data_IF_994703144833
#
_entry.id   IF_994703144833
#
_cell.length_a   1.000
_cell.length_b   1.000
_cell.length_c   1.000
_cell.angle_alpha   90.00
_cell.angle_beta   90.00
_cell.angle_gamma   90.00
#
_symmetry.space_group_name_H-M   'P 1'
#
loop_
_entity.id
_entity.type
_entity.pdbx_description
1 polymer ?
#
# COMPACT_ATOMS: atom_id res chain seq x y z
N UNK A 1 -31.81 17.27 -0.18
CA UNK A 1 -33.25 17.23 -0.43
C UNK A 1 -33.32 15.52 -0.32
N UNK A 2 -33.95 14.70 0.34
CA UNK A 2 -34.52 13.66 0.37
C UNK A 2 -35.37 13.47 -0.23
N UNK A 3 -35.61 12.56 -1.49
CA UNK A 3 -36.62 11.89 -2.20
C UNK A 3 -37.41 10.69 -1.17
N UNK A 4 -38.85 10.90 -1.31
CA UNK A 4 -39.81 9.86 -0.77
C UNK A 4 -40.00 8.96 -1.60
N UNK A 5 -40.12 7.74 -1.31
CA UNK A 5 -40.67 6.88 -2.55
C UNK A 5 -42.25 5.90 -1.44
N UNK A 6 -43.31 6.54 -2.18
CA UNK A 6 -44.46 6.19 -1.46
C UNK A 6 -45.42 4.96 -1.96
N UNK A 7 -44.92 3.87 -1.55
CA UNK A 7 -46.06 2.56 -1.66
C UNK A 7 -46.98 2.00 -1.98
N UNK A 8 -48.43 2.65 -2.29
CA UNK A 8 -49.33 2.63 -2.13
C UNK A 8 -49.85 0.79 -1.44
N UNK A 9 -50.26 0.69 -0.15
CA UNK A 9 -51.18 -0.46 0.35
C UNK A 9 -52.27 -0.34 1.41
N UNK A 10 -53.36 -0.71 0.92
CA UNK A 10 -54.46 -0.04 1.62
C UNK A 10 -54.55 -0.13 3.46
N UNK A 11 -54.04 1.25 3.59
CA UNK A 11 -54.27 1.08 5.20
C UNK A 11 -53.26 1.75 6.09
N UNK A 12 -52.13 1.85 5.63
CA UNK A 12 -51.01 2.82 6.53
C UNK A 12 -49.78 3.18 4.90
N UNK A 13 -49.22 4.12 4.80
CA UNK A 13 -48.18 4.64 3.92
C UNK A 13 -46.89 4.53 5.12
N UNK A 14 -46.58 3.57 5.17
CA UNK A 14 -45.34 3.42 5.31
C UNK A 14 -44.28 4.01 5.03
N UNK A 15 -43.40 5.06 5.06
CA UNK A 15 -42.52 6.40 5.07
C UNK A 15 -41.16 5.04 5.55
N UNK A 16 -40.65 4.95 4.21
CA UNK A 16 -38.95 4.30 4.54
C UNK A 16 -37.95 5.73 3.80
N UNK A 17 -36.86 5.40 4.48
CA UNK A 17 -35.74 5.89 3.71
C UNK A 17 -35.22 5.34 3.06
N UNK A 18 -34.60 6.19 1.61
CA UNK A 18 -34.09 5.45 0.78
C UNK A 18 -32.59 5.58 0.87
N UNK A 19 -32.21 4.95 1.48
CA UNK A 19 -30.93 4.16 2.18
C UNK A 19 -30.72 2.99 2.96
N UNK A 20 -30.08 2.17 2.86
CA UNK A 20 -29.58 0.93 2.98
C UNK A 20 -28.52 0.52 4.53
N UNK A 21 -28.88 0.05 5.42
CA UNK A 21 -27.65 -0.14 6.14
C UNK A 21 -26.28 -0.77 5.63
N UNK A 22 -25.41 -0.34 5.96
CA UNK A 22 -23.81 -0.44 5.25
C UNK A 22 -22.34 0.26 6.34
N UNK A 23 -21.71 0.07 5.69
CA UNK A 23 -20.47 0.81 6.46
C UNK A 23 -20.67 1.61 7.15
N UNK A 24 -21.25 2.89 6.62
CA UNK A 24 -21.58 4.12 7.46
C UNK A 24 -22.97 4.66 7.66
N UNK A 25 -23.56 3.68 7.60
CA UNK A 25 -25.17 4.00 7.80
C UNK A 25 -25.52 2.74 8.90
N UNK A 26 -26.38 2.86 9.69
CA UNK A 26 -27.07 1.63 10.87
C UNK A 26 -28.43 2.18 11.02
N UNK A 27 -29.31 1.26 10.98
CA UNK A 27 -30.88 1.53 11.93
C UNK A 27 -30.97 0.99 13.22
N UNK A 28 -31.79 1.62 13.98
CA UNK A 28 -32.13 0.98 15.38
C UNK A 28 -33.71 1.41 15.80
N UNK A 29 -34.16 0.40 16.06
CA UNK A 29 -36.10 1.13 16.40
C UNK A 29 -36.03 1.85 17.92
N UNK A 30 -35.23 1.81 18.67
CA UNK A 30 -34.62 2.43 20.11
C UNK A 30 -33.04 2.30 20.28
N UNK A 31 -32.85 3.19 21.18
CA UNK A 31 -31.80 3.55 22.31
C UNK A 31 -31.45 1.87 22.49
N UNK A 32 -30.31 1.51 22.60
CA UNK A 32 -29.81 -0.32 23.16
C UNK A 32 -28.27 -0.34 23.32
N UNK A 33 -27.96 -1.31 23.91
CA UNK A 33 -27.00 -1.35 23.88
C UNK A 33 -25.90 -1.70 22.69
N UNK A 34 -27.07 -2.24 21.82
CA UNK A 34 -26.36 -2.65 19.60
C UNK A 34 -26.02 -1.10 20.07
N UNK A 35 -26.71 -0.12 19.77
CA UNK A 35 -26.55 1.37 19.39
C UNK A 35 -25.13 2.00 19.88
N UNK A 36 -25.47 1.70 20.96
CA UNK A 36 -23.94 2.09 21.84
C UNK A 36 -22.71 1.56 21.16
N UNK A 37 -22.86 0.16 20.83
CA UNK A 37 -21.90 -0.39 20.47
C UNK A 37 -21.50 -0.14 18.77
N UNK A 38 -22.27 0.29 18.15
CA UNK A 38 -22.19 0.67 16.58
C UNK A 38 -21.71 2.00 17.07
N UNK A 39 -22.15 2.91 17.79
CA UNK A 39 -21.47 3.93 18.44
C UNK A 39 -20.27 4.17 18.00
N UNK A 40 -19.40 2.94 19.21
CA UNK A 40 -17.94 2.79 19.38
C UNK A 40 -17.22 2.52 18.07
N UNK A 41 -18.20 1.52 17.29
CA UNK A 41 -17.60 0.70 16.03
C UNK A 41 -16.99 2.04 15.37
N UNK A 42 -18.06 2.99 14.94
CA UNK A 42 -18.28 4.05 14.00
C UNK A 42 -17.05 4.65 14.67
N UNK A 43 -16.43 5.45 15.54
CA UNK A 43 -15.55 5.75 16.15
C UNK A 43 -13.84 5.57 15.94
N UNK A 44 -14.21 4.03 16.06
CA UNK A 44 -12.66 3.18 15.65
C UNK A 44 -12.40 3.37 13.80
N UNK A 45 -13.59 3.75 13.13
CA UNK A 45 -13.88 3.44 11.70
C UNK A 45 -13.80 5.02 11.33
N UNK A 46 -13.95 5.00 9.82
CA UNK A 46 -14.09 6.47 9.29
C UNK A 46 -15.54 7.67 9.56
N UNK A 47 -16.22 6.70 10.91
CA UNK A 47 -17.56 7.75 11.32
C UNK A 47 -18.62 6.63 10.77
N UNK A 48 -19.75 7.50 11.11
CA UNK A 48 -21.12 7.15 10.39
C UNK A 48 -22.25 7.59 10.87
N UNK A 49 -23.08 7.29 10.52
CA UNK A 49 -24.86 7.75 11.04
C UNK A 49 -25.24 6.83 11.69
N UNK A 50 -26.58 6.78 12.59
CA UNK A 50 -27.18 5.83 13.01
C UNK A 50 -28.54 6.34 12.80
N UNK A 51 -29.52 5.57 12.54
CA UNK A 51 -31.02 6.11 12.90
C UNK A 51 -32.00 5.45 13.36
N UNK A 52 -32.38 6.02 15.02
CA UNK A 52 -33.12 5.68 15.78
C UNK A 52 -34.18 6.18 15.30
N UNK A 53 -35.42 4.73 15.95
CA UNK A 53 -36.25 4.94 15.29
C UNK A 53 -36.76 4.76 14.23
N UNK A 54 -36.15 3.57 13.54
CA UNK A 54 -35.86 2.81 12.08
C UNK A 54 -36.01 1.95 12.34
N UNK A 55 -36.68 0.77 11.38
CA UNK A 55 -36.86 -0.49 11.23
C UNK A 55 -35.42 -0.91 10.48
N UNK A 56 -35.12 -2.47 10.73
CA UNK A 56 -33.56 -3.06 9.88
C UNK A 56 -34.14 -2.74 8.26
N UNK A 57 -35.61 -2.81 7.92
CA UNK A 57 -35.85 -2.58 6.33
C UNK A 57 -36.18 -1.24 5.84
N UNK A 58 -35.71 -0.27 7.06
CA UNK A 58 -35.67 1.21 6.40
C UNK A 58 -36.98 1.92 6.70
N UNK A 59 -38.10 1.28 7.08
CA UNK A 59 -39.32 1.86 7.88
C UNK A 59 -39.10 2.51 8.63
N UNK A 60 -39.84 4.03 9.00
CA UNK A 60 -39.72 4.65 9.85
C UNK A 60 -40.90 4.53 10.72
N UNK A 61 -40.64 4.02 12.07
CA UNK A 61 -41.63 3.86 13.21
C UNK A 61 -41.47 5.12 13.91
N UNK A 62 -41.03 5.64 14.39
CA UNK A 62 -40.06 7.50 14.92
C UNK A 62 -40.17 6.33 16.15
N UNK A 63 -40.11 7.88 16.68
CA UNK A 63 -39.87 8.23 18.56
C UNK A 63 -40.46 8.67 19.24
N UNK A 64 -41.48 8.23 19.88
CA UNK A 64 -42.80 9.03 21.09
C UNK A 64 -41.70 10.34 21.70
N UNK A 65 -41.02 9.69 22.29
CA UNK A 65 -40.60 10.73 23.54
C UNK A 65 -38.96 11.03 23.42
N UNK A 66 -38.72 11.66 22.46
CA UNK A 66 -37.31 11.99 21.97
C UNK A 66 -36.45 12.64 22.79
N UNK A 67 -37.17 13.37 23.60
CA UNK A 67 -36.25 14.14 24.89
C UNK A 67 -35.28 13.02 25.95
N UNK A 68 -36.60 12.33 26.12
CA UNK A 68 -36.09 10.97 27.49
C UNK A 68 -34.93 9.81 26.55
N UNK A 69 -35.36 9.85 25.03
CA UNK A 69 -34.06 8.89 24.26
C UNK A 69 -33.37 9.37 24.08
N UNK A 70 -32.80 11.20 23.79
CA UNK A 70 -31.60 11.54 23.71
C UNK A 70 -30.60 11.58 25.14
N UNK A 71 -31.37 11.61 26.02
CA UNK A 71 -30.86 11.74 27.49
C UNK A 71 -30.56 10.24 27.92
N UNK A 72 -31.32 9.39 27.65
CA UNK A 72 -30.55 7.48 27.65
C UNK A 72 -29.74 7.60 26.82
N UNK A 73 -29.33 7.65 25.43
CA UNK A 73 -28.73 7.34 24.40
C UNK A 73 -27.05 8.68 24.65
N UNK A 74 -27.48 10.11 25.34
CA UNK A 74 -25.87 10.32 25.88
C UNK A 74 -25.58 9.41 27.60
N UNK A 75 -26.50 9.27 28.56
CA UNK A 75 -25.96 8.32 29.36
C UNK A 75 -25.24 6.87 29.20
N UNK A 76 -26.01 6.40 28.26
CA UNK A 76 -25.23 5.49 27.95
C UNK A 76 -24.58 5.20 27.03
N UNK A 77 -24.05 6.45 26.61
CA UNK A 77 -22.55 6.38 25.65
C UNK A 77 -21.59 6.88 26.27
N UNK A 78 -22.49 7.55 27.54
CA UNK A 78 -20.72 8.32 28.55
C UNK A 78 -20.69 7.03 29.60
N UNK A 79 -21.50 6.37 29.85
CA UNK A 79 -21.56 5.29 31.09
C UNK A 79 -20.58 3.85 30.47
N UNK A 80 -20.46 3.90 28.84
CA UNK A 80 -20.54 2.56 28.48
C UNK A 80 -19.21 2.71 27.48
N UNK A 81 -18.89 3.82 27.30
CA UNK A 81 -17.60 4.00 26.50
C UNK A 81 -16.70 4.71 26.50
N UNK A 82 -15.39 4.47 26.36
CA UNK A 82 -13.81 4.64 27.08
C UNK A 82 -12.86 4.85 25.45
N UNK A 83 -12.35 6.00 25.42
CA UNK A 83 -12.35 6.81 26.47
C UNK A 83 -13.98 7.46 25.80
N UNK A 84 -13.79 9.00 26.71
CA UNK A 84 -15.03 10.06 26.34
C UNK A 84 -14.97 10.10 24.50
N UNK A 85 -16.48 9.28 24.04
CA UNK A 85 -17.07 9.54 22.89
C UNK A 85 -17.61 10.89 22.69
N UNK A 86 -18.22 11.22 23.15
CA UNK A 86 -19.33 12.30 23.22
C UNK A 86 -18.92 13.29 22.45
N UNK A 87 -17.58 14.15 22.19
CA UNK A 87 -17.05 15.06 21.16
C UNK A 87 -16.99 14.99 19.87
N UNK A 88 -17.37 13.36 19.74
CA UNK A 88 -17.27 12.83 18.06
C UNK A 88 -18.43 12.56 17.81
N UNK A 89 -19.55 13.01 18.96
CA UNK A 89 -21.01 12.54 18.14
C UNK A 89 -21.59 13.88 18.43
N UNK A 90 -22.55 14.06 17.22
CA UNK A 90 -23.31 15.39 17.03
C UNK A 90 -24.75 14.33 16.72
N UNK A 91 -25.46 15.21 17.71
CA UNK A 91 -27.46 14.10 17.61
C UNK A 91 -28.61 15.51 16.88
N UNK A 92 -28.58 14.97 15.86
CA UNK A 92 -29.86 15.75 15.31
C UNK A 92 -31.29 15.10 15.22
N UNK A 93 -32.19 15.61 15.50
CA UNK A 93 -33.52 15.35 15.08
C UNK A 93 -34.59 15.69 13.71
N UNK A 94 -34.52 14.40 12.84
CA UNK A 94 -35.41 14.51 12.05
C UNK A 94 -36.94 14.17 11.97
N UNK A 95 -37.70 14.51 10.89
CA UNK A 95 -38.97 14.58 10.71
C UNK A 95 -39.37 13.88 9.43
N UNK A 96 -40.25 13.16 9.59
CA UNK A 96 -40.51 11.74 8.40
C UNK A 96 -41.78 11.97 8.73
N UNK A 97 -42.81 12.31 7.91
CA UNK A 97 -43.94 12.47 7.70
C UNK A 97 -44.91 12.26 9.09
N UNK A 98 -44.60 13.48 10.13
CA UNK A 98 -44.94 13.44 11.11
C UNK A 98 -44.34 12.99 12.39
N UNK A 99 -43.10 11.95 12.15
CA UNK A 99 -42.37 10.40 13.21
C UNK A 99 -41.05 11.43 13.11
N UNK A 100 -40.82 11.30 14.29
CA UNK A 100 -39.27 11.51 15.05
C UNK A 100 -38.18 10.68 14.54
N UNK A 101 -37.36 11.10 14.23
CA UNK A 101 -36.01 10.14 14.16
C UNK A 101 -34.91 10.48 14.86
N UNK A 102 -34.08 10.24 15.50
CA UNK A 102 -33.11 10.71 15.82
C UNK A 102 -31.90 10.23 15.06
N UNK A 103 -31.08 11.19 14.61
CA UNK A 103 -29.84 11.02 13.82
C UNK A 103 -28.78 11.11 14.41
N UNK A 104 -28.24 9.95 14.64
CA UNK A 104 -26.71 10.07 15.66
C UNK A 104 -25.41 10.24 14.70
N UNK A 105 -24.98 11.58 14.39
CA UNK A 105 -23.45 11.25 13.70
C UNK A 105 -22.40 11.34 14.09
N UNK A 106 -21.65 10.09 14.07
CA UNK A 106 -20.31 9.88 14.75
C UNK A 106 -19.62 9.83 13.69
N UNK A 107 -17.90 10.90 14.34
CA UNK A 107 -16.87 10.73 13.42
C UNK A 107 -15.81 10.07 14.15
N UNK A 108 -15.17 9.59 13.07
CA UNK A 108 -13.62 8.91 13.44
C UNK A 108 -13.72 9.40 14.85
N UNK A 109 -12.90 8.86 15.67
CA UNK A 109 -12.17 9.20 17.01
C UNK A 109 -10.67 9.63 16.64
N UNK A 110 -10.40 10.73 17.86
CA UNK A 110 -8.70 10.23 17.71
C UNK A 110 -8.02 10.02 18.57
N UNK A 111 -8.47 9.42 19.62
CA UNK A 111 -8.23 8.38 20.93
C UNK A 111 -8.86 6.58 20.41
N UNK A 112 -8.77 6.68 19.30
CA UNK A 112 -8.84 4.91 19.47
C UNK A 112 -8.02 4.27 20.14
N UNK A 113 -8.17 3.04 20.77
CA UNK A 113 -9.47 2.42 20.45
C UNK A 113 -10.19 2.58 21.62
N UNK A 114 -11.55 3.20 20.83
CA UNK A 114 -13.05 3.14 22.06
C UNK A 114 -13.43 2.05 22.22
N UNK A 115 -13.47 1.47 23.19
CA UNK A 115 -14.27 0.16 23.87
C UNK A 115 -15.30 0.71 24.41
N UNK A 116 -16.19 -0.57 24.53
CA UNK A 116 -17.58 -1.23 25.80
C UNK A 116 -16.36 -0.62 27.42
N UNK A 117 -16.83 -0.26 27.87
CA UNK A 117 -16.23 -0.05 29.80
C UNK A 117 -16.41 -1.94 30.58
N UNK A 118 -17.56 -2.21 30.14
CA UNK A 118 -17.79 -3.39 30.81
C UNK A 118 -16.96 -4.65 30.26
N UNK A 119 -16.54 -4.08 29.09
CA UNK A 119 -15.86 -5.64 28.62
C UNK A 119 -13.86 -5.25 28.67
N UNK A 120 -13.71 -3.86 28.35
CA UNK A 120 -12.37 -3.51 28.62
C UNK A 120 -11.50 -3.33 27.11
N UNK A 121 -10.18 -2.61 27.32
CA UNK A 121 -9.59 -3.04 26.46
C UNK A 121 -9.14 -4.34 25.63
N UNK A 122 -9.88 -4.80 25.18
CA UNK A 122 -9.26 -6.43 24.54
C UNK A 122 -10.29 -6.67 23.46
N UNK A 123 -10.50 -7.46 22.41
CA UNK A 123 -10.80 -7.95 21.16
C UNK A 123 -12.41 -7.53 21.45
N UNK A 124 -12.90 -8.30 22.41
CA UNK A 124 -14.28 -8.52 22.99
C UNK A 124 -15.30 -7.18 23.26
N UNK A 125 -13.91 -6.28 23.50
CA UNK A 125 -14.44 -5.07 23.89
C UNK A 125 -14.57 -3.95 22.80
N UNK A 126 -13.65 -4.27 21.87
CA UNK A 126 -13.28 -2.90 21.12
C UNK A 126 -14.38 -3.78 19.94
N UNK A 127 -15.29 -2.96 18.67
CA UNK A 127 -15.39 -3.07 17.68
C UNK A 127 -15.11 -2.34 16.53
N UNK A 128 -15.37 -2.47 15.56
CA UNK A 128 -15.25 -2.16 14.10
C UNK A 128 -15.98 -2.39 13.40
N UNK A 129 -16.06 -1.76 12.19
CA UNK A 129 -17.43 -1.44 10.85
C UNK A 129 -16.36 -2.87 9.86
N UNK A 130 -17.32 -3.83 9.65
CA UNK A 130 -17.49 -4.91 8.39
C UNK A 130 -18.74 -4.84 7.88
N UNK A 131 -18.49 -4.04 6.89
CA UNK A 131 -20.02 -3.77 6.13
C UNK A 131 -20.91 -3.23 6.91
N UNK A 132 -22.20 -3.98 7.00
CA UNK A 132 -23.02 -3.43 7.52
C UNK A 132 -22.87 -4.29 9.09
N UNK A 133 -22.34 -4.48 9.44
CA UNK A 133 -22.15 -5.29 10.85
C UNK A 133 -20.93 -4.47 11.90
N UNK A 134 -21.02 -4.33 13.20
CA UNK A 134 -20.00 -4.37 14.04
C UNK A 134 -19.39 -5.59 14.89
N UNK A 135 -18.23 -5.65 14.60
CA UNK A 135 -17.68 -7.09 14.56
C UNK A 135 -16.78 -6.70 15.78
N UNK A 136 -16.27 -7.98 16.76
CA UNK A 136 -15.02 -7.91 17.19
C UNK A 136 -14.07 -6.84 16.79
N UNK A 137 -12.86 -6.34 17.70
CA UNK A 137 -11.27 -5.73 16.65
C UNK A 137 -10.62 -7.01 17.12
N UNK A 138 -9.36 -7.84 16.40
CA UNK A 138 -8.25 -8.27 16.50
C UNK A 138 -7.23 -7.14 17.67
N UNK A 139 -6.45 -8.45 18.48
CA UNK A 139 -5.42 -7.63 18.77
C UNK A 139 -4.54 -6.57 18.34
N UNK A 140 -4.02 -7.38 17.54
CA UNK A 140 -3.74 -6.16 16.40
C UNK A 140 -3.76 -5.39 15.46
N UNK A 141 -5.05 -5.28 15.54
CA UNK A 141 -5.87 -3.76 15.31
C UNK A 141 -5.95 -3.33 16.53
N UNK A 142 -6.15 -3.75 17.62
CA UNK A 142 -5.99 -2.64 18.66
C UNK A 142 -4.56 -2.01 18.88
N UNK A 143 -3.84 -3.25 18.55
CA UNK A 143 -2.61 -2.48 18.90
C UNK A 143 -2.15 -1.54 17.90
N UNK A 144 -2.41 -1.40 16.50
CA UNK A 144 -2.33 -0.69 15.48
C UNK A 144 -3.30 1.06 15.87
N UNK A 145 -4.29 1.01 16.64
CA UNK A 145 -4.99 2.04 16.64
C UNK A 145 -4.59 2.92 17.82
N UNK A 146 -3.98 1.77 18.54
CA UNK A 146 -3.30 2.99 20.01
C UNK A 146 -1.76 3.62 19.43
N UNK A 147 -1.37 3.01 18.55
CA UNK A 147 0.29 3.51 18.05
C UNK A 147 -0.49 4.58 17.34
N UNK A 148 -2.06 4.77 16.18
CA UNK A 148 -2.11 5.94 15.57
C UNK A 148 -2.63 6.98 16.52
N UNK A 149 -2.76 6.63 17.48
CA UNK A 149 -3.91 7.48 18.23
C UNK A 149 -2.75 8.27 19.49
N UNK A 150 -1.84 7.53 19.66
CA UNK A 150 -0.78 8.40 20.94
C UNK A 150 0.65 9.03 20.04
N UNK A 151 0.64 8.82 18.52
CA UNK A 151 1.44 9.59 18.24
C UNK A 151 2.59 8.88 18.35
N UNK A 152 2.78 7.53 18.46
CA UNK A 152 3.77 6.84 18.83
C UNK A 152 4.12 5.64 17.79
N UNK A 153 4.98 6.30 16.76
CA UNK A 153 5.26 5.94 15.62
C UNK A 153 6.98 4.62 16.39
N UNK A 154 6.43 3.81 14.99
CA UNK A 154 7.90 2.66 16.10
C UNK A 154 9.34 3.96 15.83
N UNK A 155 9.14 4.85 14.99
CA UNK A 155 10.69 5.27 14.88
C UNK A 155 10.77 6.57 16.24
N UNK A 156 9.73 6.79 16.59
CA UNK A 156 9.73 7.75 18.07
C UNK A 156 9.79 6.89 19.64
N UNK A 157 10.33 5.71 19.25
CA UNK A 157 10.00 4.40 20.76
C UNK A 157 11.93 4.54 20.93
N UNK A 158 11.31 4.36 22.31
CA UNK A 158 12.98 3.62 22.60
C UNK A 158 13.78 2.73 21.99
N UNK A 159 14.81 2.88 21.06
CA UNK A 159 15.43 1.77 20.94
C UNK A 159 16.03 0.79 22.15
N UNK A 160 15.85 -0.50 22.05
CA UNK A 160 16.21 -1.47 23.10
C UNK A 160 17.53 -1.69 22.62
N UNK A 161 18.50 -1.32 22.02
CA UNK A 161 19.79 -1.26 21.89
C UNK A 161 20.52 0.42 21.94
N UNK A 162 21.38 0.79 23.06
CA UNK A 162 21.70 2.01 23.49
C UNK A 162 22.82 2.18 23.73
N UNK A 163 23.93 1.47 22.75
CA UNK A 163 25.13 1.34 22.36
C UNK A 163 24.89 1.35 21.00
N UNK A 164 25.04 2.79 20.23
CA UNK A 164 25.22 3.07 19.09
C UNK A 164 25.76 3.98 18.75
N UNK A 165 26.69 3.51 17.45
CA UNK A 165 27.19 4.67 16.76
C UNK A 165 27.14 5.20 15.34
N UNK A 166 27.56 6.87 14.89
CA UNK A 166 26.87 7.17 13.87
C UNK A 166 27.89 7.46 12.80
N UNK A 167 29.00 6.81 12.80
CA UNK A 167 30.06 7.42 11.77
C UNK A 167 29.72 7.48 10.68
N UNK A 168 28.88 6.74 10.11
CA UNK A 168 28.30 6.82 8.57
C UNK A 168 27.25 8.51 7.82
N UNK A 169 26.30 8.57 9.43
CA UNK A 169 25.34 9.34 9.34
C UNK A 169 25.73 10.45 9.16
N UNK A 170 27.10 10.48 10.25
CA UNK A 170 27.45 11.94 10.93
C UNK A 170 28.35 12.34 9.56
N UNK A 171 29.14 11.52 8.87
CA UNK A 171 29.37 11.83 7.16
C UNK A 171 28.64 12.64 6.74
N UNK A 172 27.45 12.12 6.54
CA UNK A 172 26.82 12.22 5.48
C UNK A 172 25.78 14.01 5.52
N UNK A 173 25.97 13.76 7.17
CA UNK A 173 25.35 15.41 7.93
C UNK A 173 26.51 16.26 7.00
N UNK A 174 27.67 15.91 7.77
CA UNK A 174 28.75 16.94 7.23
C UNK A 174 28.89 17.44 6.33
N UNK A 175 28.37 16.69 5.07
CA UNK A 175 28.62 16.43 3.76
C UNK A 175 27.48 18.19 3.26
N UNK A 176 26.46 17.98 3.66
CA UNK A 176 25.30 19.03 4.37
C UNK A 176 25.66 20.67 4.79
N UNK A 177 27.16 20.09 5.76
CA UNK A 177 27.46 21.58 6.57
C UNK A 177 26.40 21.44 7.69
N UNK A 178 25.78 20.22 8.29
CA UNK A 178 25.40 20.22 9.66
C UNK A 178 26.35 18.98 10.69
N UNK A 179 26.70 19.58 11.91
CA UNK A 179 26.81 18.37 12.48
C UNK A 179 25.89 17.45 13.44
N UNK A 180 26.36 16.48 13.65
CA UNK A 180 25.80 15.37 14.95
C UNK A 180 26.10 15.57 16.59
N UNK A 181 25.88 16.74 17.12
CA UNK A 181 25.81 17.33 18.63
C UNK A 181 24.24 16.69 18.98
N UNK A 182 24.53 16.28 20.50
CA UNK A 182 23.19 16.33 21.15
C UNK A 182 21.97 17.10 20.69
N UNK A 183 21.83 18.03 20.95
CA UNK A 183 21.18 19.27 20.36
C UNK A 183 20.28 18.23 18.79
N UNK A 184 21.49 18.65 18.30
CA UNK A 184 20.82 17.79 16.32
C UNK A 184 20.14 16.58 16.84
N UNK A 185 20.45 15.74 17.64
CA UNK A 185 19.79 14.25 17.77
C UNK A 185 18.75 14.31 18.24
N UNK A 186 18.59 15.42 19.31
CA UNK A 186 17.18 15.48 19.86
C UNK A 186 15.95 16.22 18.96
N UNK A 187 16.55 17.26 18.54
CA UNK A 187 15.64 18.02 17.57
C UNK A 187 15.29 17.57 15.94
N UNK A 188 16.17 16.20 15.91
CA UNK A 188 15.43 15.50 14.70
C UNK A 188 15.15 14.06 15.66
N UNK A 189 14.99 13.55 17.06
CA UNK A 189 13.73 12.65 17.26
C UNK A 189 14.97 11.02 17.66
N UNK A 190 16.31 11.28 17.10
CA UNK A 190 17.14 10.26 17.75
C UNK A 190 17.06 9.97 19.20
N UNK A 191 16.91 11.07 19.90
CA UNK A 191 17.19 11.14 21.40
C UNK A 191 15.92 11.42 22.05
N UNK A 192 15.64 11.10 22.76
CA UNK A 192 14.30 11.21 23.55
C UNK A 192 14.59 11.10 24.91
N UNK A 193 13.39 11.30 26.04
CA UNK A 193 14.05 11.38 27.42
C UNK A 193 14.90 10.26 27.99
N UNK A 194 14.45 9.30 27.71
CA UNK A 194 15.22 7.85 28.23
C UNK A 194 16.36 7.40 27.51
N UNK A 195 16.69 7.90 26.34
CA UNK A 195 17.77 7.94 25.25
C UNK A 195 17.97 7.38 24.19
N UNK A 196 18.61 6.70 23.03
CA UNK A 196 18.22 6.13 21.74
C UNK A 196 16.94 6.04 21.49
N UNK A 197 15.85 6.54 20.11
CA UNK A 197 14.77 6.04 19.73
C UNK A 197 15.56 5.11 18.58
N UNK A 198 13.90 4.28 18.22
CA UNK A 198 13.89 3.65 16.98
C UNK A 198 15.32 4.29 15.67
N UNK A 199 14.58 5.42 15.40
CA UNK A 199 14.91 6.27 14.93
C UNK A 199 16.51 6.49 14.58
N UNK A 200 17.30 6.56 15.98
CA UNK A 200 18.82 6.32 15.78
C UNK A 200 19.00 5.31 15.34
N UNK A 201 18.66 4.02 16.14
CA UNK A 201 18.84 2.66 15.74
C UNK A 201 18.93 2.39 14.29
N UNK A 202 17.86 2.92 13.21
CA UNK A 202 18.12 2.94 11.65
C UNK A 202 19.25 4.04 11.23
N UNK A 203 19.29 4.39 11.58
CA UNK A 203 20.73 5.58 11.33
C UNK A 203 21.69 5.33 11.63
N UNK A 204 22.30 4.22 13.09
CA UNK A 204 22.94 4.01 13.23
C UNK A 204 23.80 2.65 12.57
N UNK A 205 25.26 2.75 12.30
CA UNK A 205 26.18 1.72 12.28
C UNK A 205 25.78 0.87 12.76
N UNK A 206 24.40 0.27 13.81
CA UNK A 206 24.50 -0.73 14.46
C UNK A 206 22.80 -1.26 14.02
N UNK A 207 22.92 -0.49 12.77
CA UNK A 207 20.98 -0.83 12.29
C UNK A 207 20.81 -2.58 11.27
N UNK A 208 19.99 -3.23 11.74
CA UNK A 208 19.64 -4.27 11.70
C UNK A 208 19.70 -4.34 9.65
N UNK A 209 19.94 -5.54 9.10
CA UNK A 209 19.58 -5.41 7.43
C UNK A 209 18.33 -4.89 7.08
N UNK A 210 17.64 -4.12 6.45
CA UNK A 210 16.47 -3.93 6.08
C UNK A 210 16.34 -3.87 4.23
N UNK A 211 17.55 -3.91 4.36
CA UNK A 211 17.57 -4.02 2.25
C UNK A 211 18.47 -5.30 1.78
N UNK A 212 17.67 -5.71 1.08
CA UNK A 212 18.40 -7.18 0.02
C UNK A 212 17.95 -7.03 -1.33
N UNK A 213 19.10 -6.77 -2.10
CA UNK A 213 19.05 -7.13 -3.41
C UNK A 213 19.34 -8.34 -4.19
N UNK A 214 18.76 -8.61 -5.49
CA UNK A 214 19.25 -9.63 -6.08
C UNK A 214 19.10 -9.72 -7.66
N UNK A 215 19.57 -10.32 -8.22
CA UNK A 215 19.56 -9.95 -9.90
C UNK A 215 19.38 -11.81 -10.16
N UNK A 216 18.12 -11.59 -11.30
CA UNK A 216 17.82 -12.99 -11.84
C UNK A 216 18.17 -13.12 -13.36
N UNK A 217 18.55 -14.39 -13.69
CA UNK A 217 18.38 -14.38 -15.33
C UNK A 217 17.07 -14.72 -15.64
N UNK A 218 16.04 -14.92 -14.91
CA UNK A 218 14.84 -15.04 -15.28
C UNK A 218 13.80 -14.37 -14.61
N UNK A 219 12.54 -13.97 -15.04
CA UNK A 219 11.25 -12.96 -14.65
C UNK A 219 10.66 -14.11 -13.38
N UNK A 220 10.96 -15.46 -13.55
CA UNK A 220 10.48 -16.29 -12.42
C UNK A 220 11.55 -16.28 -11.34
N UNK A 221 12.51 -15.87 -11.49
CA UNK A 221 13.32 -15.66 -9.85
C UNK A 221 13.72 -17.16 -9.93
N UNK A 222 13.67 -18.35 -10.47
CA UNK A 222 14.57 -19.60 -9.64
C UNK A 222 16.15 -19.50 -10.45
N UNK A 223 16.85 -18.66 -10.97
CA UNK A 223 18.21 -18.64 -10.76
C UNK A 223 18.82 -17.00 -10.15
N UNK A 224 19.32 -16.84 -9.33
CA UNK A 224 20.14 -16.02 -9.25
C UNK A 224 21.45 -15.45 -9.68
N UNK A 225 21.46 -14.91 -10.43
CA UNK A 225 22.83 -14.44 -10.73
C UNK A 225 23.47 -13.28 -9.86
N UNK A 226 23.15 -12.87 -8.92
CA UNK A 226 23.90 -11.95 -7.40
C UNK A 226 22.49 -11.58 -6.91
N UNK A 227 23.30 -12.04 -5.64
CA UNK A 227 22.82 -11.31 -4.23
C UNK A 227 23.00 -10.75 -3.14
N UNK A 228 22.90 -9.35 -2.41
CA UNK A 228 23.36 -8.42 -2.00
C UNK A 228 22.64 -8.78 -0.76
N UNK A 229 22.86 -8.71 0.61
CA UNK A 229 22.74 -8.20 2.03
C UNK A 229 23.41 -6.92 2.56
N UNK A 230 22.35 -5.59 2.90
CA UNK A 230 23.08 -4.69 3.50
C UNK A 230 23.12 -4.66 4.52
N UNK A 231 24.24 -3.85 5.35
CA UNK A 231 24.38 -3.90 6.63
C UNK A 231 24.88 -2.51 7.43
N UNK A 232 25.02 -1.86 8.26
CA UNK A 232 25.02 -0.48 8.57
C UNK A 232 24.11 0.46 8.23
N UNK A 233 24.15 1.39 8.74
CA UNK A 233 22.80 2.59 8.73
C UNK A 233 22.11 2.48 7.34
N UNK A 234 21.06 2.46 7.77
CA UNK A 234 20.06 2.64 6.61
C UNK A 234 20.34 3.53 5.37
N UNK A 235 20.94 4.43 5.87
CA UNK A 235 21.81 5.51 4.83
C UNK A 235 22.24 4.99 3.46
N UNK A 236 23.54 4.26 4.54
CA UNK A 236 24.57 3.04 3.76
C UNK A 236 23.53 2.27 2.84
N UNK A 237 22.62 1.18 3.78
CA UNK A 237 21.90 0.67 2.89
C UNK A 237 21.13 0.75 1.62
N UNK A 238 20.61 2.17 1.83
CA UNK A 238 20.22 2.90 0.61
C UNK A 238 20.69 2.98 -0.04
N UNK A 239 21.86 4.02 0.20
CA UNK A 239 23.26 4.17 -1.50
C UNK A 239 23.78 2.60 -2.03
N UNK A 240 24.17 1.66 -1.24
CA UNK A 240 24.22 0.31 -1.65
C UNK A 240 23.18 -0.38 -2.21
N UNK A 241 22.21 -0.57 -1.96
CA UNK A 241 21.46 -1.07 -2.87
C UNK A 241 21.08 -0.16 -4.23
N UNK A 242 20.92 1.59 -4.38
CA UNK A 242 20.95 2.17 -4.99
C UNK A 242 22.05 1.98 -6.19
N UNK A 243 23.48 1.53 -5.65
CA UNK A 243 24.31 1.34 -6.66
C UNK A 243 24.37 -0.09 -6.85
N UNK A 244 23.68 -1.02 -6.63
CA UNK A 244 23.41 -2.04 -6.90
C UNK A 244 22.60 -2.44 -8.28
N UNK A 245 21.57 -1.46 -8.06
CA UNK A 245 20.67 -0.71 -9.41
C UNK A 245 21.20 -0.44 -10.49
N UNK A 246 22.03 0.60 -10.05
CA UNK A 246 23.05 1.14 -11.54
C UNK A 246 24.03 0.34 -11.88
N UNK A 247 24.85 -0.64 -11.04
CA UNK A 247 25.83 -1.43 -11.92
C UNK A 247 24.78 -2.60 -13.03
N UNK A 248 23.00 -2.66 -12.21
CA UNK A 248 22.51 -3.50 -13.50
C UNK A 248 21.54 -2.72 -14.75
N UNK A 249 21.72 -1.69 -14.51
CA UNK A 249 21.33 -0.67 -15.06
C UNK A 249 22.17 -0.65 -16.27
N UNK A 250 21.95 -1.26 -17.41
CA UNK A 250 22.76 -1.64 -18.55
C UNK A 250 22.18 -0.23 -19.97
N UNK A 251 22.68 0.33 -20.30
CA UNK A 251 21.88 1.00 -21.74
C UNK A 251 22.15 0.55 -23.08
N UNK A 252 21.45 0.56 -24.38
CA UNK A 252 21.83 0.24 -25.50
C UNK A 252 21.94 1.77 -26.57
N UNK A 253 22.43 1.37 -27.53
CA UNK A 253 23.00 2.31 -28.19
C UNK A 253 21.73 2.49 -29.51
N UNK A 254 21.25 3.45 -29.98
CA UNK A 254 20.89 3.40 -31.51
C UNK A 254 21.16 4.49 -32.26
N UNK A 255 21.31 4.32 -33.11
CA UNK A 255 21.72 6.02 -34.13
C UNK A 255 20.60 6.54 -34.80
N UNK A 256 19.66 7.14 -34.76
CA UNK A 256 19.18 8.38 -35.45
C UNK A 256 19.69 8.91 -36.64
N UNK A 257 19.65 8.52 -37.93
CA UNK A 257 20.50 9.02 -38.85
C UNK A 257 22.30 9.07 -38.26
N UNK A 258 22.52 10.32 -37.97
CA UNK A 258 24.54 10.44 -37.78
C UNK A 258 24.17 10.56 -36.18
N UNK A 259 22.70 10.48 -35.51
CA UNK A 259 23.03 10.87 -33.52
C UNK A 259 23.19 9.50 -33.43
N UNK A 260 24.36 9.26 -32.12
CA UNK A 260 24.39 8.38 -31.14
C UNK A 260 23.03 8.53 -30.24
N UNK A 261 22.17 7.72 -29.40
CA UNK A 261 21.25 8.32 -28.60
C UNK A 261 21.31 6.77 -27.68
N UNK A 262 22.03 6.83 -26.57
CA UNK A 262 21.96 6.12 -25.60
C UNK A 262 21.06 5.99 -24.72
N UNK A 263 20.31 4.94 -24.28
CA UNK A 263 19.03 4.74 -23.79
C UNK A 263 19.48 3.66 -22.38
N UNK A 264 19.47 3.97 -21.18
CA UNK A 264 19.14 3.03 -20.00
C UNK A 264 17.92 2.06 -20.04
N UNK A 265 18.23 1.30 -19.62
CA UNK A 265 17.34 -0.11 -19.49
C UNK A 265 16.06 0.46 -18.50
N UNK A 266 16.55 0.85 -17.10
CA UNK A 266 15.63 1.94 -16.21
C UNK A 266 16.14 3.39 -16.00
N UNK A 267 15.38 4.81 -16.10
CA UNK A 267 15.48 5.78 -16.01
C UNK A 267 16.02 5.83 -14.58
N UNK A 268 17.26 6.48 -14.16
CA UNK A 268 18.08 6.36 -12.57
C UNK A 268 16.84 7.51 -12.10
N UNK A 269 16.14 8.33 -12.43
CA UNK A 269 15.10 9.34 -12.21
C UNK A 269 14.33 8.12 -11.03
N UNK A 270 13.25 7.21 -12.03
CA UNK A 270 12.47 6.26 -11.37
C UNK A 270 13.11 5.20 -10.10
N UNK A 271 13.97 4.40 -10.86
CA UNK A 271 15.01 3.59 -9.55
C UNK A 271 15.14 4.54 -8.77
N UNK A 272 15.47 5.65 -8.01
CA UNK A 272 16.03 6.72 -7.37
C UNK A 272 14.43 6.65 -6.53
N UNK A 273 13.66 7.11 -7.05
CA UNK A 273 12.13 7.61 -6.22
C UNK A 273 12.00 6.10 -6.09
N UNK A 274 11.93 4.89 -6.95
CA UNK A 274 11.09 4.28 -6.10
C UNK A 274 11.80 3.59 -4.78
N UNK A 275 12.99 3.36 -5.11
CA UNK A 275 14.31 3.10 -3.54
C UNK A 275 13.74 3.79 -2.61
N UNK A 276 13.84 4.74 -2.51
CA UNK A 276 13.66 6.37 -1.63
C UNK A 276 12.38 5.93 -1.66
N UNK A 277 11.66 5.69 -1.62
CA UNK A 277 9.85 5.55 -1.38
C UNK A 277 9.55 3.86 -0.72
N UNK A 278 10.13 3.26 -1.30
CA UNK A 278 9.96 1.89 0.07
C UNK A 278 10.82 2.12 0.80
N UNK A 279 12.06 2.64 1.01
CA UNK A 279 12.46 3.16 2.75
C UNK A 279 11.74 3.95 3.32
N UNK A 280 11.47 5.42 2.76
CA UNK A 280 10.38 5.97 3.91
C UNK A 280 9.00 6.06 4.19
N UNK A 281 8.48 4.80 3.05
CA UNK A 281 7.28 3.82 3.72
C UNK A 281 7.56 3.31 4.75
N UNK A 282 8.56 2.00 4.14
CA UNK A 282 8.62 0.93 5.14
C UNK A 282 7.49 1.22 6.37
N UNK A 283 7.08 0.04 6.82
CA UNK A 283 6.58 -0.39 7.92
C UNK A 283 7.82 -1.31 8.95
N UNK A 284 8.38 -0.26 9.25
CA UNK A 284 9.85 -0.95 10.37
C UNK A 284 9.71 -1.72 11.60
N UNK A 285 8.09 -2.08 12.36
CA UNK A 285 7.77 -2.73 13.53
C UNK A 285 7.83 -4.46 12.85
N UNK A 286 7.30 -4.48 11.35
CA UNK A 286 7.49 -6.15 10.54
C UNK A 286 8.61 -6.11 10.48
N UNK A 287 8.90 -7.54 10.82
CA UNK A 287 9.88 -7.96 10.43
C UNK A 287 10.17 -8.67 8.97
N UNK A 288 11.69 -8.42 8.50
CA UNK A 288 12.15 -9.00 6.96
C UNK A 288 12.34 -7.65 6.49
N UNK A 289 13.37 -7.79 5.20
CA UNK A 289 13.93 -6.72 4.19
C UNK A 289 13.03 -5.97 3.48
N UNK A 290 13.21 -5.14 2.89
CA UNK A 290 12.48 -4.50 1.54
C UNK A 290 13.47 -5.20 0.43
N UNK A 291 12.65 -6.09 -0.37
CA UNK A 291 13.26 -6.88 -1.44
C UNK A 291 13.31 -5.92 -2.87
N UNK A 292 14.55 -5.74 -3.53
CA UNK A 292 14.83 -5.41 -4.61
C UNK A 292 15.47 -6.29 -5.71
N UNK A 293 14.34 -6.56 -6.74
CA UNK A 293 14.61 -7.53 -7.83
C UNK A 293 14.79 -7.00 -8.85
N UNK A 294 15.94 -7.20 -9.54
CA UNK A 294 16.48 -7.32 -10.82
C UNK A 294 16.15 -8.14 -12.16
N UNK A 295 15.20 -8.72 -13.16
CA UNK A 295 14.84 -9.23 -13.77
C UNK A 295 15.07 -8.82 -15.13
N UNK A 296 14.95 -9.98 -16.33
CA UNK A 296 15.29 -9.01 -17.65
C UNK A 296 14.09 -8.18 -18.39
N UNK A 297 12.73 -8.59 -17.54
CA UNK A 297 12.02 -8.12 -18.02
C UNK A 297 11.49 -5.98 -17.62
N UNK A 298 12.15 -6.36 -15.75
CA UNK A 298 12.13 -5.41 -15.06
C UNK A 298 12.52 -5.28 -13.26
N UNK A 299 12.55 -4.10 -12.79
CA UNK A 299 12.82 -4.03 -11.38
C UNK A 299 11.89 -4.30 -10.94
N UNK A 300 11.41 -4.84 -9.61
CA UNK A 300 10.85 -4.72 -8.60
C UNK A 300 11.00 -4.88 -7.01
N UNK A 301 10.70 -3.74 -6.58
CA UNK A 301 10.41 -3.32 -5.32
C UNK A 301 9.78 -3.65 -4.49
N UNK A 302 9.85 -4.43 -3.42
CA UNK A 302 8.57 -4.77 -2.48
C UNK A 302 9.00 -4.32 -1.15
N UNK A 303 8.32 -2.98 -0.41
CA UNK A 303 8.32 -3.01 0.88
C UNK A 303 7.37 -3.63 1.76
N UNK A 304 7.51 -3.77 2.46
CA UNK A 304 6.59 -4.00 4.25
C UNK A 304 6.08 -3.06 4.59
N UNK A 305 4.40 -3.04 4.84
CA UNK A 305 3.46 -2.32 4.92
C UNK A 305 2.88 -1.47 3.47
N UNK A 306 1.50 -1.71 3.78
CA UNK A 306 0.73 -1.48 2.80
C UNK A 306 0.25 0.31 2.98
N UNK A 307 -0.71 0.72 2.19
CA UNK A 307 -0.68 2.11 2.31
C UNK A 307 -1.26 2.86 3.97
N UNK A 308 -0.97 4.22 4.21
CA UNK A 308 -1.16 5.08 5.29
C UNK A 308 -2.69 4.23 5.39
N UNK A 309 -3.05 4.75 7.07
CA UNK A 309 -4.34 5.05 6.89
C UNK A 309 -4.62 6.38 6.32
N UNK A 310 -6.08 6.28 6.03
CA UNK A 310 -6.82 7.27 5.56
C UNK A 310 -6.34 7.67 4.48
N UNK A 311 -5.31 7.03 2.87
CA UNK A 311 -5.04 6.88 1.91
C UNK A 311 -5.73 5.85 1.10
N UNK A 312 -6.31 5.56 0.30
CA UNK A 312 -6.39 4.83 -0.61
C UNK A 312 -5.69 4.27 -1.62
N UNK A 313 -6.25 3.59 -2.73
CA UNK A 313 -5.46 3.33 -3.69
C UNK A 313 -5.46 4.40 -5.04
N UNK A 314 -6.92 4.87 -5.08
CA UNK A 314 -6.90 6.33 -5.84
C UNK A 314 -6.35 7.67 -5.46
N UNK A 315 -5.68 7.65 -4.24
CA UNK A 315 -4.86 9.32 -3.93
C UNK A 315 -3.74 9.16 -4.29
N UNK A 316 -3.27 7.79 -4.82
CA UNK A 316 -1.88 7.88 -4.89
C UNK A 316 -1.66 8.75 -6.34
N UNK A 317 -2.38 8.93 -7.04
CA UNK A 317 -2.05 10.22 -8.08
C UNK A 317 -2.61 11.39 -7.96
N UNK A 318 -3.00 12.07 -6.55
CA UNK A 318 -3.42 12.68 -5.84
C UNK A 318 -2.40 13.58 -5.60
N UNK A 319 -0.74 13.66 -5.61
CA UNK A 319 0.15 14.34 -4.98
C UNK A 319 0.25 14.31 -3.32
N UNK A 320 -0.44 13.33 -2.74
CA UNK A 320 -0.47 13.63 -1.22
C UNK A 320 0.84 13.18 -0.61
N UNK A 321 1.40 13.99 0.16
CA UNK A 321 2.73 13.54 0.83
C UNK A 321 1.63 13.53 2.48
N UNK A 322 1.92 11.81 2.49
CA UNK A 322 1.77 11.40 4.09
C UNK A 322 2.56 10.39 4.37
N UNK A 323 3.61 10.85 4.52
CA UNK A 323 4.99 9.89 5.46
C UNK A 323 4.25 8.85 6.55
N UNK A 324 4.26 7.31 5.98
CA UNK A 324 4.42 6.79 7.74
C UNK A 324 5.13 6.96 8.66
N UNK A 325 6.91 7.15 8.22
CA UNK A 325 7.63 7.53 9.44
C UNK A 325 8.14 8.83 9.03
N UNK A 326 7.64 9.73 9.59
CA UNK A 326 7.87 11.31 9.56
C UNK A 326 8.94 11.66 9.95
N UNK A 327 9.58 11.62 10.95
CA UNK A 327 11.13 11.74 11.20
C UNK A 327 12.19 11.18 10.90
N UNK A 328 11.98 10.35 9.93
CA UNK A 328 12.88 9.45 9.06
C UNK A 328 12.58 10.51 7.92
N UNK A 329 11.43 10.55 7.13
CA UNK A 329 11.64 11.59 6.48
C UNK A 329 12.14 12.74 6.52
N UNK A 330 11.69 13.52 7.51
CA UNK A 330 12.21 14.80 7.98
C UNK A 330 13.81 15.09 7.61
N UNK A 331 14.97 13.61 7.95
CA UNK A 331 15.95 13.51 7.75
C UNK A 331 16.68 12.96 6.75
N UNK A 332 15.68 12.45 5.64
CA UNK A 332 16.04 12.11 4.10
C UNK A 332 15.84 13.49 3.43
N UNK A 333 14.41 14.04 4.06
CA UNK A 333 14.89 15.29 3.41
C UNK A 333 15.66 16.62 3.49
N UNK A 334 16.26 16.51 4.99
CA UNK A 334 16.95 17.33 5.04
C UNK A 334 18.94 16.57 4.12
N UNK A 335 18.64 15.72 3.88
CA UNK A 335 19.81 15.03 3.27
C UNK A 335 19.82 15.56 1.71
N UNK A 336 18.30 15.74 1.31
CA UNK A 336 18.01 16.23 -0.11
C UNK A 336 17.84 14.47 -0.54
N UNK A 337 17.55 13.67 0.04
CA UNK A 337 17.19 12.34 -0.38
C UNK A 337 15.93 12.31 -0.93
N UNK A 338 14.70 12.90 -0.61
CA UNK A 338 13.43 13.18 -0.92
C UNK A 338 12.85 14.59 -0.79
N UNK A 339 11.72 15.16 -1.83
CA UNK A 339 11.14 16.10 -1.38
C UNK A 339 10.01 16.59 -0.96
N UNK A 340 9.37 17.18 0.19
CA UNK A 340 8.16 16.73 0.60
C UNK A 340 6.78 17.32 -0.28
N UNK A 341 6.59 17.07 -1.51
CA UNK A 341 5.50 17.51 -2.22
C UNK A 341 4.94 16.29 -2.89
N UNK A 342 4.90 15.42 -2.70
CA UNK A 342 4.06 14.20 -2.83
C UNK A 342 4.21 13.85 -4.57
N UNK A 343 5.07 14.43 -5.20
CA UNK A 343 5.05 14.08 -6.63
C UNK A 343 6.63 12.72 -7.23
N UNK A 344 6.39 12.35 -6.24
CA UNK A 344 7.30 10.61 -6.17
C UNK A 344 6.40 9.79 -7.88
N UNK A 345 5.52 9.31 -6.97
CA UNK A 345 4.77 8.55 -8.55
C UNK A 345 4.65 9.46 -9.81
N UNK A 346 4.07 10.74 -9.73
CA UNK A 346 4.27 11.08 -10.76
C UNK A 346 5.56 11.24 -11.15
N UNK A 347 6.99 11.48 -10.73
CA UNK A 347 7.97 11.33 -11.64
C UNK A 347 8.74 10.26 -12.09
N UNK A 348 8.58 9.13 -11.68
CA UNK A 348 8.64 7.67 -12.03
C UNK A 348 7.98 7.45 -13.49
N UNK A 349 6.39 7.71 -13.44
CA UNK A 349 5.54 7.88 -14.65
C UNK A 349 6.39 8.73 -15.63
N UNK A 350 6.36 10.27 -15.45
CA UNK A 350 6.92 11.48 -16.08
C UNK A 350 8.31 10.96 -16.76
N UNK A 351 9.65 10.03 -15.87
CA UNK A 351 10.50 9.65 -16.48
C UNK A 351 10.24 8.27 -17.53
N UNK A 352 9.16 7.75 -17.92
CA UNK A 352 8.88 6.79 -18.21
C UNK A 352 7.77 7.88 -19.68
N UNK A 353 8.50 8.86 -20.24
CA UNK A 353 7.77 9.81 -21.54
C UNK A 353 6.14 9.44 -21.05
N UNK A 354 5.72 9.30 -19.32
CA UNK A 354 4.19 9.21 -19.58
C UNK A 354 3.50 7.64 -19.79
N UNK A 355 4.61 6.81 -20.27
CA UNK A 355 3.85 5.38 -20.57
C UNK A 355 3.73 4.78 -19.41
N UNK A 356 3.02 4.75 -18.68
CA UNK A 356 1.72 4.46 -17.62
C UNK A 356 2.19 3.05 -17.00
N UNK A 357 2.15 2.26 -18.47
CA UNK A 357 2.11 0.82 -18.07
C UNK A 357 3.58 0.68 -17.64
N UNK A 358 4.45 1.32 -17.78
CA UNK A 358 5.97 1.02 -17.38
C UNK A 358 6.32 0.99 -15.84
N UNK A 359 4.98 1.81 -15.14
CA UNK A 359 5.26 1.79 -13.95
C UNK A 359 4.01 1.24 -13.46
N UNK A 360 4.68 -0.03 -12.68
CA UNK A 360 3.30 -0.73 -12.15
C UNK A 360 3.16 -0.49 -10.51
N UNK A 361 1.99 -0.59 -10.35
CA UNK A 361 2.18 -0.23 -8.61
C UNK A 361 0.94 -1.16 -8.00
N UNK A 362 1.61 -2.11 -7.13
CA UNK A 362 0.42 -2.93 -6.48
C UNK A 362 0.45 -2.82 -4.61
N UNK A 363 -0.68 -2.76 -4.50
CA UNK A 363 -0.61 -2.73 -2.69
C UNK A 363 -1.51 -3.96 -2.01
N UNK A 364 -1.25 -4.15 -1.26
CA UNK A 364 -1.91 -5.25 -0.42
C UNK A 364 -1.94 -4.58 1.10
N UNK A 365 -2.45 -5.21 1.81
CA UNK A 365 -2.36 -4.75 3.58
C UNK A 365 -1.26 -4.95 4.62
N UNK A 366 -0.17 -5.41 3.57
CA UNK A 366 0.95 -5.93 4.31
C UNK A 366 2.02 -5.53 3.41
N UNK A 367 2.00 -5.01 1.80
CA UNK A 367 3.15 -4.69 1.24
C UNK A 367 2.70 -3.46 0.18
N UNK A 368 3.77 -3.29 -0.26
CA UNK A 368 3.63 -1.87 -1.46
C UNK A 368 4.25 -2.27 -2.21
N UNK A 369 4.47 -2.78 -3.59
CA UNK A 369 5.40 -3.19 -4.67
C UNK A 369 5.11 -1.94 -5.58
N UNK A 370 6.36 -1.87 -5.89
CA UNK A 370 6.94 -0.74 -7.48
C UNK A 370 7.72 -1.66 -8.10
N UNK A 371 7.07 -2.03 -9.66
CA UNK A 371 7.35 -2.13 -10.77
C UNK A 371 7.53 -1.73 -11.66
N UNK A 372 8.93 -1.34 -11.98
CA UNK A 372 9.82 -0.55 -13.09
C UNK A 372 9.87 -1.20 -14.29
N UNK A 373 9.18 -1.23 -15.59
CA UNK A 373 9.80 -1.87 -16.78
C UNK A 373 11.00 -1.52 -17.83
N UNK A 374 12.00 -2.63 -17.59
CA UNK A 374 12.88 -2.51 -18.95
C UNK A 374 12.75 -1.78 -19.87
N UNK A 375 13.19 -0.87 -20.49
CA UNK A 375 12.95 -0.14 -21.70
C UNK A 375 13.24 -1.03 -22.90
N UNK A 376 14.46 -1.73 -22.40
CA UNK A 376 15.46 -2.44 -23.79
C UNK A 376 15.19 -4.22 -23.41
N UNK A 377 14.04 -4.31 -23.10
CA UNK A 377 13.88 -5.32 -23.33
C UNK A 377 12.99 -6.03 -24.00
N UNK A 378 13.36 -7.21 -24.83
CA UNK A 378 13.10 -7.19 -26.12
C UNK A 378 11.63 -7.58 -26.37
N UNK A 379 10.96 -7.53 -26.96
CA UNK A 379 9.26 -7.79 -26.90
C UNK A 379 9.16 -9.27 -26.68
N UNK A 380 10.12 -10.16 -26.57
CA UNK A 380 9.94 -11.48 -25.97
C UNK A 380 10.12 -11.54 -24.83
N UNK A 381 10.56 -10.54 -23.66
CA UNK A 381 10.71 -10.63 -22.47
C UNK A 381 9.55 -9.81 -21.75
N UNK A 382 8.82 -9.20 -22.28
CA UNK A 382 7.78 -8.24 -22.02
C UNK A 382 6.39 -9.38 -22.10
N UNK A 383 6.37 -10.24 -22.96
CA UNK A 383 5.17 -11.23 -23.54
C UNK A 383 5.76 -12.34 -22.26
N UNK A 384 6.70 -12.63 -21.99
CA UNK A 384 7.30 -13.68 -21.20
C UNK A 384 6.59 -14.32 -19.95
N UNK A 385 6.05 -12.72 -19.15
CA UNK A 385 5.07 -12.91 -18.33
C UNK A 385 4.03 -13.83 -18.00
N UNK A 386 3.17 -13.52 -19.31
CA UNK A 386 2.13 -14.40 -19.06
C UNK A 386 2.38 -15.50 -20.31
N UNK A 387 3.42 -16.27 -20.33
CA UNK A 387 4.23 -17.50 -20.59
C UNK A 387 4.18 -18.86 -19.76
N UNK A 388 3.92 -19.63 -20.57
CA UNK A 388 4.26 -20.94 -19.58
C UNK A 388 5.78 -21.36 -20.19
N UNK A 389 6.44 -22.45 -19.27
CA UNK A 389 7.44 -22.95 -18.65
C UNK A 389 7.89 -23.05 -20.30
N UNK A 390 7.00 -24.01 -20.93
CA UNK A 390 7.27 -24.62 -22.81
C UNK A 390 7.26 -23.99 -23.86
N UNK A 391 6.39 -22.44 -23.63
CA UNK A 391 6.46 -21.15 -24.12
C UNK A 391 7.87 -20.69 -24.51
N UNK A 392 7.96 -20.20 -23.54
CA UNK A 392 9.42 -19.42 -23.09
C UNK A 392 10.60 -20.04 -23.26
N UNK A 393 10.33 -21.71 -23.44
CA UNK A 393 11.66 -22.54 -23.86
C UNK A 393 11.98 -22.60 -25.55
N UNK A 394 10.48 -22.77 -25.90
CA UNK A 394 10.37 -22.88 -27.49
C UNK A 394 10.75 -21.18 -28.07
N UNK A 395 10.28 -20.08 -26.98
CA UNK A 395 10.77 -18.69 -27.69
C UNK A 395 12.39 -18.61 -27.87
N UNK A 396 12.92 -18.60 -26.34
CA UNK A 396 14.35 -18.58 -26.84
C UNK A 396 15.28 -19.50 -27.59
N UNK A 397 14.45 -20.76 -28.22
CA UNK A 397 15.29 -21.31 -29.01
C UNK A 397 14.92 -20.88 -30.36
N UNK A 398 13.94 -20.39 -30.30
CA UNK A 398 13.85 -19.52 -31.70
C UNK A 398 14.82 -17.96 -31.52
N UNK A 399 15.04 -17.28 -30.65
CA UNK A 399 16.48 -16.43 -30.47
C UNK A 399 17.27 -17.07 -30.84
N UNK A 400 17.94 -18.44 -30.04
CA UNK A 400 19.20 -18.79 -30.21
C UNK A 400 19.13 -19.50 -31.87
N UNK A 401 18.16 -18.72 -32.70
CA UNK A 401 18.60 -18.88 -34.33
C UNK A 401 18.11 -19.96 -34.97
N UNK A 402 17.26 -20.83 -33.70
CA UNK A 402 17.03 -21.98 -34.34
C UNK A 402 14.94 -22.24 -35.03
N UNK A 403 14.95 -21.16 -35.88
CA UNK A 403 13.89 -20.57 -36.55
C UNK A 403 13.32 -22.19 -37.53
N UNK A 404 13.17 -23.20 -37.44
CA UNK A 404 12.66 -24.40 -38.03
C UNK A 404 12.10 -25.31 -37.24
N UNK A 405 10.60 -25.65 -37.49
CA UNK A 405 10.22 -26.85 -36.88
C UNK A 405 10.64 -27.68 -35.85
N UNK A 406 11.63 -28.13 -36.87
CA UNK A 406 12.74 -29.61 -36.57
C UNK A 406 13.33 -29.15 -36.01
N UNK A 407 14.11 -27.78 -36.02
CA UNK A 407 15.30 -27.49 -35.03
C UNK A 407 14.91 -26.90 -33.85
N UNK A 408 13.93 -27.02 -33.80
CA UNK A 408 13.06 -25.76 -32.27
C UNK A 408 12.74 -27.57 -31.45
N UNK A 409 12.16 -28.18 -32.06
CA UNK A 409 11.47 -29.77 -31.76
C UNK A 409 12.95 -30.09 -31.13
N UNK A 410 14.12 -30.49 -32.02
CA UNK A 410 15.18 -31.06 -31.65
C UNK A 410 16.04 -30.80 -30.47
N UNK A 411 15.40 -29.49 -30.31
CA UNK A 411 15.97 -28.33 -28.95
C UNK A 411 15.68 -29.13 -27.64
N UNK A 412 14.51 -28.70 -27.86
CA UNK A 412 13.24 -28.69 -27.06
C UNK A 412 12.49 -30.08 -26.49
N UNK A 413 13.32 -30.71 -27.18
CA UNK A 413 12.22 -32.08 -26.93
C UNK A 413 11.37 -32.66 -26.84
N UNK A 414 10.39 -31.74 -27.23
CA UNK A 414 8.97 -32.45 -27.36
C UNK A 414 8.42 -32.60 -28.28
N UNK A 415 6.93 -33.85 -28.30
CA UNK A 415 6.48 -34.09 -29.33
C UNK A 415 5.97 -33.12 -30.41
N UNK A 416 5.87 -33.78 -31.44
CA UNK A 416 6.08 -32.73 -33.08
C UNK A 416 4.22 -32.24 -32.81
N UNK A 417 3.42 -33.20 -32.12
CA UNK A 417 1.77 -32.66 -31.69
C UNK A 417 1.90 -30.89 -31.09
N UNK A 418 3.23 -31.54 -29.81
CA UNK A 418 3.01 -30.12 -28.36
C UNK A 418 4.25 -29.00 -29.19
N UNK A 419 4.56 -29.49 -29.60
CA UNK A 419 5.14 -27.98 -31.06
C UNK A 419 4.87 -27.55 -31.06
N UNK A 420 3.75 -27.71 -32.15
CA UNK A 420 3.00 -27.25 -33.28
C UNK A 420 1.90 -26.47 -32.28
N UNK A 421 1.64 -27.26 -31.28
CA UNK A 421 0.59 -26.22 -30.30
C UNK A 421 1.25 -25.30 -29.77
N UNK A 422 2.09 -25.69 -29.25
CA UNK A 422 2.90 -23.86 -28.53
C UNK A 422 3.34 -22.87 -29.22
N UNK A 423 3.58 -23.27 -30.69
CA UNK A 423 3.82 -22.39 -32.12
C UNK A 423 3.01 -21.87 -32.32
N UNK A 424 1.93 -22.20 -32.47
CA UNK A 424 0.26 -21.86 -32.63
C UNK A 424 -0.49 -20.73 -31.57
N UNK A 425 0.03 -21.22 -30.29
CA UNK A 425 -0.48 -20.44 -29.05
C UNK A 425 0.70 -18.74 -28.94
N UNK A 426 1.65 -19.17 -29.64
CA UNK A 426 2.87 -17.89 -29.59
C UNK A 426 2.53 -17.41 -30.34
N UNK A 427 1.59 -17.92 -32.02
CA UNK A 427 1.45 -17.15 -32.94
C UNK A 427 0.25 -15.84 -32.74
N UNK A 428 -0.82 -16.68 -32.27
CA UNK A 428 -2.49 -16.14 -31.63
C UNK A 428 -2.20 -14.73 -30.85
N UNK A 429 -0.66 -15.34 -29.66
CA UNK A 429 -0.17 -14.30 -28.68
C UNK A 429 0.42 -13.20 -29.54
N UNK A 430 0.70 -13.25 -30.81
CA UNK A 430 1.60 -12.15 -31.47
C UNK A 430 3.23 -12.19 -31.47
N UNK A 431 3.52 -13.40 -30.83
CA UNK A 431 4.99 -13.16 -29.85
C UNK A 431 5.63 -13.79 -31.54
N UNK A 432 5.31 -14.54 -32.04
CA UNK A 432 5.92 -15.23 -33.47
C UNK A 432 5.59 -15.26 -34.45
N UNK A 433 5.63 -14.95 -35.53
CA UNK A 433 5.38 -14.92 -37.11
C UNK A 433 5.70 -16.19 -37.44
N UNK A 434 5.19 -16.63 -38.42
CA UNK A 434 5.28 -17.45 -39.99
C UNK A 434 5.63 -16.60 -41.03
N UNK A 435 7.14 -17.11 -41.27
CA UNK A 435 7.68 -16.32 -42.50
C UNK A 435 8.55 -17.65 -43.88
N UNK A 436 7.96 -17.56 -45.04
CA UNK A 436 7.96 -18.59 -46.07
C UNK A 436 7.16 -19.25 -46.48
N UNK A 437 6.84 -20.59 -47.09
CA UNK A 437 5.69 -21.12 -47.74
C UNK A 437 6.43 -22.45 -47.11
N UNK A 438 4.92 -23.84 -47.15
CA UNK A 438 4.95 -24.47 -47.17
C UNK A 438 6.49 -26.03 -47.27
N UNK A 439 7.58 -25.65 -47.60
CA UNK A 439 8.73 -26.06 -48.11
C UNK A 439 9.63 -25.33 -47.02
N UNK A 440 9.61 -24.20 -46.99
CA UNK A 440 10.85 -23.25 -46.20
C UNK A 440 9.87 -22.46 -45.22
N UNK A 441 9.25 -23.12 -44.27
CA UNK A 441 8.35 -22.26 -43.01
C UNK A 441 9.30 -21.85 -42.23
N UNK A 442 9.63 -20.90 -41.62
CA UNK A 442 10.18 -20.65 -40.52
C UNK A 442 9.75 -19.74 -39.33
N UNK A 443 9.85 -19.96 -38.16
CA UNK A 443 9.26 -19.10 -37.36
C UNK A 443 10.06 -17.89 -36.59
N UNK A 444 10.00 -16.60 -36.53
CA UNK A 444 10.52 -15.69 -35.83
C UNK A 444 9.72 -15.11 -35.12
N UNK A 445 10.43 -14.22 -34.49
CA UNK A 445 10.10 -13.33 -33.21
C UNK A 445 10.01 -12.23 -33.86
N UNK A 446 8.56 -11.46 -33.38
CA UNK A 446 7.92 -10.22 -34.21
C UNK A 446 8.66 -9.70 -33.12
#
# INVERSE_FOLDING_TARGET
MLEYVSRQTRGCIAVKLDMEEGRSVEFKTMVNDSAVKTVAAFANCDGGRIYIGVADDGEVLGIEDVDAELLRLTEKMRANIRPDVLMMVAVDVEHFDGKSVIVVTVQRGPKRPYYLASKGLRPEGVYVRSGAASVPSSDTAILQMIRESEGDSFESRESLNQNLTFEFFARKLAERGFSLDEGAMRTMGLMGDCGFTNLALLLSDQCPPFLKAAAFDDDRRDVFLEREEYSGSLLEQLESAYAFLEAHNHFQTRYEGLNRIDFDDYPSAALREALVNAVAHREYALSGPTLVSVMPSRVEIVTLGGLVPGISYDDLDASISLPRNRLLASVLYRLGFIEAWGTGIGRMRSAYDDQREAVEISVTPNTFTVALANRNASGASRECADMTADEVLVVRTIASGNTTRSAIQGVVGFSQTKTIGILNDLIEKGIVMREGGTRNLRYLLR
#
